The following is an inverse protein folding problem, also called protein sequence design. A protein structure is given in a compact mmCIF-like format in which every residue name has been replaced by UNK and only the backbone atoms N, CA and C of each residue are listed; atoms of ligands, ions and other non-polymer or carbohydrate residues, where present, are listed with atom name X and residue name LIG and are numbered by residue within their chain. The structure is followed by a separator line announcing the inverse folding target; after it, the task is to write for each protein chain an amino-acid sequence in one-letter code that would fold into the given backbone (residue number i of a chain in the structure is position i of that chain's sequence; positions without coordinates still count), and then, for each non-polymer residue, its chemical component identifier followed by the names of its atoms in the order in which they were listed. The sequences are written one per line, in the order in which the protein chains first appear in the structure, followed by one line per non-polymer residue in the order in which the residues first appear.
data_IF_420373853300
#
_entry.id   IF_420373853300
#
_cell.length_a   1.000
_cell.length_b   1.000
_cell.length_c   1.000
_cell.angle_alpha   90.00
_cell.angle_beta   90.00
_cell.angle_gamma   90.00
#
_symmetry.space_group_name_H-M   'P 1'
#
loop_
_entity.id
_entity.type
_entity.pdbx_description
1 polymer ?
#
# COMPACT_ATOMS: atom_id res chain seq x y z
N UNK A 1 36.39 -74.30 -12.63
CA UNK A 1 36.99 -73.05 -11.87
C UNK A 1 35.64 -71.53 -12.69
N UNK A 2 35.31 -71.96 -13.73
CA UNK A 2 34.55 -71.11 -13.96
C UNK A 2 33.26 -70.62 -13.48
N UNK A 3 32.51 -71.57 -12.55
CA UNK A 3 31.68 -70.91 -11.38
C UNK A 3 31.58 -70.04 -10.55
N UNK A 4 32.87 -70.12 -9.97
CA UNK A 4 33.09 -69.00 -8.84
C UNK A 4 33.47 -67.63 -9.11
N UNK A 5 33.43 -67.12 -10.88
CA UNK A 5 34.09 -65.46 -10.49
C UNK A 5 32.88 -65.00 -11.56
N UNK A 6 31.61 -65.79 -11.88
CA UNK A 6 30.10 -65.41 -12.21
C UNK A 6 29.14 -65.04 -11.22
N UNK A 7 29.39 -65.60 -9.74
CA UNK A 7 28.95 -65.21 -8.66
C UNK A 7 29.57 -63.99 -7.72
N UNK A 8 30.98 -64.06 -8.11
CA UNK A 8 31.78 -62.82 -7.81
C UNK A 8 31.13 -61.04 -8.77
N UNK A 9 30.91 -61.28 -9.43
CA UNK A 9 30.35 -60.12 -10.60
C UNK A 9 29.41 -59.71 -10.69
N UNK A 10 28.62 -61.03 -10.14
CA UNK A 10 26.74 -60.87 -9.70
C UNK A 10 26.39 -59.77 -8.28
N UNK A 11 27.00 -60.43 -7.56
CA UNK A 11 27.45 -59.57 -5.93
C UNK A 11 27.84 -58.39 -6.09
N UNK A 12 28.97 -58.14 -7.13
CA UNK A 12 29.39 -56.39 -7.21
C UNK A 12 28.82 -55.62 -7.84
N UNK A 13 27.80 -56.02 -8.72
CA UNK A 13 26.93 -55.46 -9.56
C UNK A 13 25.96 -55.13 -9.02
N UNK A 14 25.46 -56.18 -7.64
CA UNK A 14 24.02 -56.07 -7.04
C UNK A 14 24.28 -54.83 -5.88
N UNK A 15 25.53 -54.67 -5.43
CA UNK A 15 26.46 -53.65 -4.28
C UNK A 15 26.37 -52.66 -5.48
N UNK A 16 26.96 -52.04 -6.86
CA UNK A 16 26.82 -51.07 -7.25
C UNK A 16 25.20 -50.72 -7.70
N UNK A 17 24.36 -51.30 -7.95
CA UNK A 17 23.06 -50.56 -8.01
C UNK A 17 22.16 -50.61 -6.66
N UNK A 18 22.74 -50.95 -5.61
CA UNK A 18 21.86 -50.48 -4.48
C UNK A 18 22.70 -49.22 -3.79
N UNK A 19 24.03 -49.77 -4.24
CA UNK A 19 25.06 -47.95 -4.04
C UNK A 19 24.06 -46.58 -5.01
N UNK A 20 24.04 -46.73 -6.23
CA UNK A 20 23.24 -46.03 -7.17
C UNK A 20 22.14 -45.92 -6.76
N UNK A 21 21.47 -47.15 -6.11
CA UNK A 21 20.10 -46.34 -5.53
C UNK A 21 19.91 -46.05 -4.45
N UNK A 22 20.40 -45.91 -3.48
CA UNK A 22 21.27 -44.95 -2.51
C UNK A 22 21.85 -43.61 -2.42
N UNK A 23 22.40 -43.31 -4.24
CA UNK A 23 22.46 -42.00 -4.17
C UNK A 23 21.84 -41.35 -5.30
N UNK A 24 20.70 -42.06 -5.29
CA UNK A 24 19.54 -41.37 -5.91
C UNK A 24 18.54 -40.85 -5.27
N UNK A 25 18.54 -39.25 -4.83
CA UNK A 25 17.87 -38.19 -4.29
C UNK A 25 17.13 -38.16 -2.77
N UNK A 26 18.27 -38.10 -1.81
CA UNK A 26 18.34 -37.45 -1.20
C UNK A 26 18.35 -35.98 -1.83
N UNK A 27 17.42 -35.84 -2.69
CA UNK A 27 16.96 -34.51 -2.80
C UNK A 27 16.16 -33.96 -1.37
N UNK A 28 16.87 -33.34 -0.20
CA UNK A 28 16.59 -32.61 0.81
C UNK A 28 15.09 -31.92 0.35
N UNK A 29 13.94 -32.54 0.96
CA UNK A 29 12.80 -31.43 0.27
C UNK A 29 12.92 -30.23 1.30
N UNK A 30 12.53 -29.11 0.47
CA UNK A 30 12.01 -27.99 0.95
C UNK A 30 11.47 -27.91 1.63
N UNK A 31 11.67 -27.13 3.19
CA UNK A 31 10.92 -26.90 4.15
C UNK A 31 9.30 -26.45 3.41
N UNK A 32 8.22 -26.83 4.73
CA UNK A 32 7.53 -26.06 4.20
C UNK A 32 7.02 -24.46 4.96
N UNK A 33 6.70 -23.96 4.14
CA UNK A 33 6.52 -22.47 4.37
C UNK A 33 5.45 -22.21 5.09
N UNK A 34 4.98 -22.02 5.95
CA UNK A 34 3.20 -20.93 6.43
C UNK A 34 3.76 -19.33 6.51
N UNK A 35 2.09 -19.08 5.51
CA UNK A 35 2.54 -17.26 5.41
C UNK A 35 1.48 -17.24 6.20
N UNK A 36 1.34 -16.41 7.22
CA UNK A 36 0.26 -15.34 7.77
C UNK A 36 -0.04 -14.20 7.66
N UNK A 37 -1.18 -14.40 6.71
CA UNK A 37 -1.77 -13.05 5.97
C UNK A 37 -1.36 -12.65 4.55
N UNK A 38 -2.76 -12.85 3.56
CA UNK A 38 -2.33 -12.69 2.39
C UNK A 38 -2.58 -11.18 2.24
N UNK A 39 -2.16 -10.28 2.71
CA UNK A 39 -1.74 -8.73 2.41
C UNK A 39 -0.94 -8.75 1.33
N UNK A 40 -0.44 -7.67 0.28
CA UNK A 40 0.96 -7.50 0.18
C UNK A 40 1.29 -7.72 0.07
N UNK A 41 2.32 -7.78 1.12
CA UNK A 41 3.54 -8.36 1.96
C UNK A 41 3.76 -9.60 2.34
N UNK A 42 2.58 -10.51 2.55
CA UNK A 42 2.43 -11.88 2.94
C UNK A 42 2.78 -12.59 1.28
N UNK A 43 1.78 -11.93 0.25
CA UNK A 43 1.64 -12.59 -1.04
C UNK A 43 2.82 -12.32 -2.55
N UNK A 44 3.86 -11.34 -1.63
CA UNK A 44 5.09 -11.13 -2.52
C UNK A 44 5.93 -11.93 -2.02
N UNK A 45 6.00 -11.99 -0.41
CA UNK A 45 6.86 -13.29 0.26
C UNK A 45 6.32 -14.45 -0.64
N UNK A 46 5.43 -14.93 -0.50
CA UNK A 46 4.97 -16.53 -1.24
C UNK A 46 5.28 -16.36 -2.57
N UNK A 47 4.99 -15.43 -3.42
CA UNK A 47 5.36 -15.20 -4.78
C UNK A 47 7.26 -15.41 -4.94
N UNK A 48 7.95 -14.45 -4.25
CA UNK A 48 9.48 -14.77 -4.50
C UNK A 48 9.97 -16.22 -3.83
N UNK A 49 9.13 -17.21 -2.78
CA UNK A 49 9.53 -18.37 -2.37
C UNK A 49 9.06 -19.21 -3.36
N UNK A 50 7.99 -19.00 -3.50
CA UNK A 50 7.20 -20.01 -5.02
C UNK A 50 8.35 -19.88 -6.11
N UNK A 51 9.06 -18.95 -6.93
CA UNK A 51 9.94 -18.45 -7.43
C UNK A 51 11.42 -19.62 -7.21
N UNK A 52 11.26 -19.72 -6.05
CA UNK A 52 12.61 -20.65 -5.63
C UNK A 52 12.45 -21.76 -5.32
N UNK A 53 10.98 -22.57 -5.88
CA UNK A 53 11.03 -23.56 -5.49
C UNK A 53 10.33 -24.51 -4.11
N UNK A 54 9.97 -23.06 -3.25
CA UNK A 54 9.32 -23.65 -1.97
C UNK A 54 8.34 -23.81 -2.14
N UNK A 55 7.42 -25.06 -0.87
CA UNK A 55 6.25 -25.12 -0.76
C UNK A 55 5.79 -24.08 0.18
N UNK A 56 4.70 -23.08 -0.75
CA UNK A 56 4.60 -22.09 0.74
C UNK A 56 2.67 -22.49 0.40
N UNK A 57 2.33 -22.62 1.46
CA UNK A 57 0.70 -22.10 2.12
C UNK A 57 0.69 -20.53 2.76
N UNK A 58 -0.79 -19.68 1.92
CA UNK A 58 -0.92 -18.95 2.89
C UNK A 58 -2.13 -19.19 3.64
N UNK A 59 -2.24 -18.39 5.16
CA UNK A 59 -3.13 -18.76 5.65
C UNK A 59 -3.98 -17.37 5.91
N UNK A 60 -5.45 -16.70 5.47
CA UNK A 60 -5.80 -15.88 5.00
C UNK A 60 -7.27 -15.72 6.22
N UNK A 61 -7.14 -14.65 7.73
CA UNK A 61 -8.66 -14.70 8.70
C UNK A 61 -9.55 -14.17 7.58
N UNK A 62 -9.45 -13.16 6.64
CA UNK A 62 -10.93 -12.79 5.75
C UNK A 62 -11.10 -13.53 4.16
N UNK A 63 -12.27 -13.86 3.67
CA UNK A 63 -12.70 -13.89 2.83
C UNK A 63 -11.69 -14.10 0.92
N UNK A 64 -11.12 -13.51 1.47
CA UNK A 64 -10.45 -13.15 0.04
C UNK A 64 -8.70 -12.37 0.19
N UNK A 65 -7.84 -12.39 -0.63
CA UNK A 65 -6.47 -11.16 -0.58
C UNK A 65 -6.86 -10.16 -0.64
N UNK A 66 -5.72 -8.98 0.10
CA UNK A 66 -5.93 -8.22 0.12
C UNK A 66 -5.32 -7.12 0.62
N UNK A 67 -5.65 -7.88 2.25
CA UNK A 67 -5.36 -7.36 3.45
C UNK A 67 -5.78 -5.92 3.73
N UNK A 68 -5.60 -5.13 3.65
CA UNK A 68 -5.96 -3.45 3.54
C UNK A 68 -6.44 -2.85 1.95
N UNK A 69 -6.05 -3.25 0.70
CA UNK A 69 -6.28 -3.26 -0.03
C UNK A 69 -7.02 -4.09 -0.62
N UNK A 70 -8.65 -3.31 -0.58
CA UNK A 70 -9.86 -4.31 -0.97
C UNK A 70 -10.31 -3.48 -1.87
N UNK A 71 -11.41 -4.00 -2.46
CA UNK A 71 -12.61 -3.25 -3.47
C UNK A 71 -13.85 -3.90 -3.51
N UNK A 72 -14.67 -3.56 -2.29
CA UNK A 72 -16.28 -4.22 -2.62
C UNK A 72 -16.89 -3.73 -3.46
N UNK A 73 -18.32 -3.99 -4.45
CA UNK A 73 -19.10 -4.36 -5.34
C UNK A 73 -20.63 -3.94 -4.17
N UNK A 74 -20.78 -2.75 -4.83
CA UNK A 74 -22.19 -2.31 -4.26
C UNK A 74 -23.21 -1.62 -5.11
N UNK A 75 -24.07 -1.80 -5.54
CA UNK A 75 -24.83 -1.86 -6.22
C UNK A 75 -24.50 -0.66 -7.72
N UNK A 76 -23.08 -2.05 -8.43
CA UNK A 76 -22.80 -2.09 -9.13
C UNK A 76 -21.59 -0.66 -9.21
N UNK A 77 -21.81 -0.52 -8.15
CA UNK A 77 -20.46 0.99 -7.88
C UNK A 77 -19.32 0.06 -7.08
N UNK A 78 -17.86 0.16 -7.53
CA UNK A 78 -16.67 0.04 -6.80
C UNK A 78 -16.60 0.85 -5.91
N UNK A 79 -16.10 0.31 -4.93
CA UNK A 79 -15.52 1.01 -3.59
C UNK A 79 -14.36 0.09 -2.51
N UNK A 80 -13.30 1.04 -3.27
CA UNK A 80 -12.06 0.56 -3.10
C UNK A 80 -12.41 1.29 -0.76
N UNK A 81 -11.30 -0.04 -0.33
CA UNK A 81 -11.51 0.83 1.22
C UNK A 81 -10.78 1.33 2.06
N UNK A 82 -10.83 2.67 1.34
CA UNK A 82 -10.45 3.89 1.63
C UNK A 82 -9.73 4.63 0.87
N UNK A 83 -9.37 6.04 0.25
CA UNK A 83 -9.04 5.89 -0.75
C UNK A 83 -7.60 6.28 -0.99
N UNK A 84 -6.93 5.45 -2.07
CA UNK A 84 -6.24 4.42 -2.24
C UNK A 84 -5.32 4.98 -3.61
N UNK A 85 -3.94 4.78 -3.72
CA UNK A 85 -3.84 4.84 -5.21
C UNK A 85 -2.25 4.30 -5.11
N UNK A 86 -1.86 4.00 -6.90
CA UNK A 86 -0.65 3.35 -7.20
C UNK A 86 0.08 4.76 -7.36
N UNK A 87 1.05 4.49 -6.97
CA UNK A 87 2.07 5.63 -7.62
C UNK A 87 3.57 4.02 -8.42
N UNK A 88 2.88 5.16 -9.72
CA UNK A 88 3.82 4.09 -10.74
C UNK A 88 5.13 3.78 -11.26
N UNK A 89 6.08 4.44 -10.36
CA UNK A 89 7.30 4.57 -10.10
C UNK A 89 8.11 3.85 -9.24
N UNK A 90 7.25 2.71 -8.71
CA UNK A 90 7.18 2.33 -7.15
C UNK A 90 8.25 0.94 -7.85
N UNK A 91 9.33 0.65 -7.60
CA UNK A 91 10.37 -0.10 -7.82
C UNK A 91 9.92 -2.00 -7.85
N UNK A 92 8.97 -2.42 -6.53
CA UNK A 92 8.95 -3.16 -6.30
C UNK A 92 7.83 -3.67 -6.69
N UNK A 93 6.64 -2.86 -6.84
CA UNK A 93 5.26 -2.83 -8.05
C UNK A 93 5.76 -3.38 -9.76
N UNK A 94 6.89 -2.14 -10.37
CA UNK A 94 7.06 -2.22 -11.28
C UNK A 94 7.68 -4.02 -11.69
N UNK A 95 8.26 -4.73 -10.42
CA UNK A 95 9.08 -5.83 -10.48
C UNK A 95 8.24 -7.15 -10.33
N UNK A 96 7.20 -7.11 -10.40
CA UNK A 96 5.94 -8.69 -10.24
C UNK A 96 4.80 -7.93 -10.72
N UNK A 97 4.24 -7.19 -11.30
CA UNK A 97 3.03 -6.83 -11.75
C UNK A 97 3.26 -6.03 -12.92
N UNK A 98 1.97 -6.95 -13.67
CA UNK A 98 1.90 -6.27 -15.05
C UNK A 98 0.27 -5.04 -15.07
N UNK A 99 1.46 -4.00 -15.37
CA UNK A 99 0.05 -2.89 -15.76
C UNK A 99 -0.58 -2.37 -16.76
N UNK A 100 -0.21 -3.52 -17.75
CA UNK A 100 -1.08 -3.17 -19.04
C UNK A 100 -2.47 -4.22 -18.21
N UNK A 101 -2.18 -5.33 -18.00
CA UNK A 101 -3.04 -6.45 -17.38
C UNK A 101 -4.08 -5.26 -16.19
N UNK A 102 -3.48 -4.56 -15.28
CA UNK A 102 -4.47 -4.37 -14.45
C UNK A 102 -5.06 -2.82 -15.27
N UNK A 103 -5.09 -2.18 -16.28
CA UNK A 103 -5.19 -1.40 -17.01
C UNK A 103 -5.43 -0.19 -16.63
N UNK A 104 -4.39 0.41 -15.77
CA UNK A 104 -3.84 1.51 -15.05
C UNK A 104 -4.72 2.95 -15.46
N UNK A 105 -5.37 3.61 -14.75
CA UNK A 105 -6.22 4.56 -14.81
C UNK A 105 -5.00 5.68 -13.88
N UNK A 106 -4.43 6.51 -14.78
CA UNK A 106 -3.63 7.68 -14.09
C UNK A 106 -4.67 9.22 -14.07
N UNK A 107 -4.47 9.66 -12.67
CA UNK A 107 -5.26 10.88 -12.36
C UNK A 107 -4.03 11.89 -13.12
N UNK A 108 -5.06 13.07 -13.48
CA UNK A 108 -4.39 13.65 -14.20
C UNK A 108 -3.35 15.13 -13.16
N UNK A 109 -1.89 14.88 -13.38
CA UNK A 109 -0.94 15.76 -12.54
C UNK A 109 -1.59 16.72 -12.03
N UNK A 110 -1.71 17.18 -10.82
CA UNK A 110 -1.87 18.41 -10.31
C UNK A 110 -3.57 18.24 -9.17
N UNK A 111 -3.95 19.10 -8.73
CA UNK A 111 -5.00 19.30 -7.95
C UNK A 111 -5.90 20.52 -7.94
N UNK A 112 -7.39 20.12 -7.85
CA UNK A 112 -7.83 21.49 -7.45
C UNK A 112 -8.04 21.48 -5.65
N UNK A 113 -7.64 22.83 -5.58
CA UNK A 113 -7.56 23.87 -3.87
C UNK A 113 -8.76 23.92 -4.01
N UNK A 114 -9.77 23.69 -2.92
CA UNK A 114 -10.57 24.62 -2.06
C UNK A 114 -9.93 25.38 -1.02
N UNK A 115 -10.75 26.55 -1.34
CA UNK A 115 -9.89 27.74 0.00
C UNK A 115 -11.33 28.32 0.34
N UNK A 116 -10.85 29.58 1.54
CA UNK A 116 -12.20 30.10 1.94
C UNK A 116 -12.40 31.83 0.80
N UNK A 117 -12.11 31.56 -0.19
CA UNK A 117 -12.37 32.33 -1.57
C UNK A 117 -12.95 31.85 -2.70
N UNK A 118 -12.85 30.73 -2.57
CA UNK A 118 -13.03 29.90 -4.06
C UNK A 118 -12.93 28.50 -4.05
N UNK A 119 -11.92 28.49 -5.28
CA UNK A 119 -11.12 27.04 -5.59
C UNK A 119 -10.12 27.57 -6.82
N UNK A 120 -9.04 26.91 -6.60
CA UNK A 120 -7.97 27.00 -7.73
C UNK A 120 -7.49 25.97 -8.43
N UNK A 121 -6.88 25.72 -9.87
CA UNK A 121 -6.16 24.39 -10.14
C UNK A 121 -4.67 24.47 -10.07
N UNK A 122 -4.04 23.59 -9.41
CA UNK A 122 -2.44 23.56 -9.54
C UNK A 122 -2.21 22.42 -10.33
N UNK A 123 -1.09 22.56 -11.27
CA UNK A 123 -0.56 20.83 -12.08
C UNK A 123 1.13 21.51 -12.22
N UNK A 124 1.01 20.06 -12.37
CA UNK A 124 2.74 20.35 -12.85
C UNK A 124 3.20 20.69 -14.27
N UNK A 125 3.79 21.85 -14.04
CA UNK A 125 4.07 22.74 -15.72
C UNK A 125 4.41 21.94 -16.71
N UNK A 126 5.71 21.04 -15.86
CA UNK A 126 6.07 19.78 -16.79
C UNK A 126 5.41 19.14 -17.79
N UNK A 127 4.21 18.42 -16.64
CA UNK A 127 3.44 17.52 -17.35
C UNK A 127 2.22 17.48 -17.82
N UNK A 128 1.95 18.86 -17.46
CA UNK A 128 0.16 19.59 -18.25
C UNK A 128 1.44 21.10 -18.85
N UNK A 129 1.70 21.42 -19.46
CA UNK A 129 2.54 22.94 -20.04
C UNK A 129 1.62 23.76 -20.43
N UNK A 130 0.08 23.42 -20.76
CA UNK A 130 -0.92 24.08 -21.09
C UNK A 130 -1.30 24.97 -19.57
N UNK A 131 -1.36 24.01 -18.40
CA UNK A 131 -1.59 24.81 -17.15
C UNK A 131 -0.81 25.34 -16.36
N UNK A 132 0.71 26.27 -16.78
CA UNK A 132 1.34 26.99 -16.59
C UNK A 132 1.25 28.06 -16.00
N UNK A 133 0.51 28.82 -16.97
CA UNK A 133 -0.30 29.84 -16.56
C UNK A 133 -1.36 29.82 -14.93
N UNK A 134 -2.24 29.11 -15.55
CA UNK A 134 -2.73 28.66 -13.90
C UNK A 134 -2.21 28.46 -12.95
N UNK A 135 -1.17 27.51 -12.68
CA UNK A 135 -0.29 27.33 -11.76
C UNK A 135 0.45 28.73 -11.23
N UNK A 136 0.39 29.03 -12.41
CA UNK A 136 1.63 30.39 -11.71
C UNK A 136 0.99 31.69 -11.42
N UNK A 137 -0.37 31.59 -11.80
CA UNK A 137 -1.17 32.94 -10.68
C UNK A 137 -2.08 32.06 -10.09
N UNK A 138 -2.10 30.84 -9.69
CA UNK A 138 -2.57 30.18 -8.69
C UNK A 138 -2.42 31.11 -7.07
N UNK A 139 -3.38 31.53 -6.30
CA UNK A 139 -3.45 31.76 -4.87
C UNK A 139 -2.39 30.70 -3.76
N UNK A 140 -1.85 29.86 -4.15
CA UNK A 140 -1.44 28.95 -3.52
C UNK A 140 0.27 29.34 -2.51
N UNK A 141 0.99 30.65 -3.35
CA UNK A 141 2.10 30.62 -2.58
C UNK A 141 2.32 32.02 -3.54
N UNK A 142 3.96 32.32 -3.43
CA UNK A 142 4.88 33.58 -3.83
C UNK A 142 5.14 32.50 -4.81
N UNK A 143 5.76 33.87 -6.16
CA UNK A 143 6.62 32.55 -7.27
C UNK A 143 7.73 32.02 -6.67
N UNK A 144 8.29 32.63 -5.75
CA UNK A 144 9.42 32.09 -5.15
C UNK A 144 8.78 30.75 -4.43
N UNK A 145 8.13 30.08 -3.74
CA UNK A 145 7.34 29.51 -3.52
C UNK A 145 7.42 28.17 -4.79
N UNK A 146 7.11 28.44 -5.46
CA UNK A 146 6.48 27.72 -6.98
C UNK A 146 8.25 27.41 -8.01
N UNK A 147 8.99 28.22 -7.75
CA UNK A 147 10.44 28.02 -8.19
C UNK A 147 11.39 26.75 -7.25
N UNK A 148 11.13 26.88 -5.89
CA UNK A 148 11.47 26.48 -5.03
C UNK A 148 10.73 25.13 -5.55
N UNK A 149 9.84 24.55 -4.75
CA UNK A 149 9.26 23.36 -5.54
C UNK A 149 9.70 22.92 -7.08
N UNK A 150 9.96 23.62 -7.94
CA UNK A 150 11.00 23.22 -8.89
C UNK A 150 12.13 22.55 -8.91
N UNK A 151 12.85 23.63 -7.83
CA UNK A 151 13.91 22.80 -7.60
C UNK A 151 14.13 21.91 -7.01
N UNK A 152 13.64 21.74 -5.57
CA UNK A 152 13.01 20.65 -4.96
C UNK A 152 12.89 19.51 -6.01
N UNK A 153 12.00 19.23 -6.79
CA UNK A 153 11.64 18.60 -7.76
C UNK A 153 12.96 17.74 -8.02
N UNK A 154 13.75 18.93 -9.12
CA UNK A 154 14.72 18.62 -9.63
C UNK A 154 15.73 17.48 -8.87
N UNK A 155 16.31 18.29 -7.60
CA UNK A 155 17.31 17.63 -6.36
C UNK A 155 16.54 16.00 -6.39
N UNK A 156 15.15 15.86 -6.07
CA UNK A 156 15.03 14.81 -5.30
C UNK A 156 15.05 13.63 -6.55
N UNK A 157 14.39 13.99 -7.81
CA UNK A 157 14.62 13.16 -8.81
C UNK A 157 15.97 12.69 -8.99
N UNK A 158 16.98 13.39 -8.98
CA UNK A 158 18.55 13.10 -9.09
C UNK A 158 19.18 11.96 -7.74
N UNK A 159 18.41 11.61 -6.90
CA UNK A 159 18.60 10.97 -5.54
C UNK A 159 18.30 9.64 -5.86
N UNK A 160 18.93 8.52 -5.15
CA UNK A 160 18.49 7.09 -4.95
C UNK A 160 17.34 6.87 -4.22
N UNK A 161 16.46 5.96 -3.45
CA UNK A 161 15.79 6.09 -2.90
C UNK A 161 16.43 5.62 -2.12
N UNK A 162 17.46 4.60 -1.82
CA UNK A 162 18.33 4.51 -0.85
C UNK A 162 18.99 5.94 0.34
N UNK A 163 19.43 7.11 -1.07
CA UNK A 163 19.69 7.94 -0.31
C UNK A 163 18.74 9.36 0.87
N UNK A 164 17.68 9.23 -0.34
CA UNK A 164 16.43 9.75 0.29
C UNK A 164 16.89 8.97 1.52
N UNK A 165 16.13 8.19 2.06
CA UNK A 165 16.08 7.58 3.23
C UNK A 165 17.13 7.28 4.21
N UNK A 166 18.46 8.38 4.07
CA UNK A 166 19.54 7.92 4.99
C UNK A 166 20.02 9.31 5.27
N UNK A 167 19.01 10.61 4.42
CA UNK A 167 19.28 11.97 5.04
C UNK A 167 18.88 11.99 6.39
N UNK A 168 19.56 13.10 7.39
CA UNK A 168 19.23 13.37 8.54
C UNK A 168 17.20 13.54 8.49
N UNK A 169 17.00 13.20 9.70
CA UNK A 169 15.47 12.75 9.55
C UNK A 169 14.54 13.93 10.54
N UNK A 170 13.71 14.22 10.30
CA UNK A 170 12.73 15.75 10.76
C UNK A 170 11.80 14.89 10.23
N UNK A 171 10.73 16.24 11.19
CA UNK A 171 9.36 16.11 10.93
C UNK A 171 9.09 16.92 9.62
N UNK A 172 8.15 16.92 8.42
CA UNK A 172 7.68 17.48 7.28
C UNK A 172 7.59 19.21 7.41
N UNK A 173 6.96 19.36 8.37
CA UNK A 173 6.40 20.55 8.54
C UNK A 173 7.85 21.32 8.57
N UNK A 174 8.84 20.85 9.35
CA UNK A 174 10.11 21.45 9.77
C UNK A 174 10.80 21.33 8.54
N UNK A 175 10.89 20.44 7.95
CA UNK A 175 11.49 20.22 6.37
C UNK A 175 11.25 21.17 5.84
N UNK A 176 9.67 21.49 5.37
CA UNK A 176 8.92 22.60 4.56
C UNK A 176 9.62 23.72 4.63
N UNK A 177 9.51 24.25 5.98
CA UNK A 177 10.13 25.33 6.54
C UNK A 177 12.28 25.64 6.53
N UNK A 178 12.31 24.49 6.58
CA UNK A 178 14.11 24.36 5.69
C UNK A 178 14.12 24.78 4.64
N UNK A 179 13.27 24.10 4.01
CA UNK A 179 13.17 24.51 2.40
C UNK A 179 12.50 25.89 1.78
N UNK A 180 12.25 26.62 3.04
CA UNK A 180 12.22 27.90 2.29
C UNK A 180 10.81 28.37 2.44
N UNK A 181 10.05 27.23 1.82
CA UNK A 181 8.45 27.64 1.58
C UNK A 181 7.76 28.64 2.50
N UNK A 182 6.88 29.47 2.07
CA UNK A 182 6.19 30.41 2.55
C UNK A 182 5.13 29.70 3.42
N UNK A 183 4.11 30.08 4.66
CA UNK A 183 3.49 29.45 5.47
C UNK A 183 1.62 29.42 4.54
N UNK A 184 1.56 30.14 3.52
CA UNK A 184 0.75 30.37 2.41
C UNK A 184 1.09 29.18 1.73
N UNK A 185 2.18 28.93 1.17
CA UNK A 185 2.31 27.43 0.28
C UNK A 185 2.39 26.20 1.17
N UNK A 186 2.67 25.98 2.29
CA UNK A 186 2.54 25.23 3.13
C UNK A 186 0.91 24.65 3.51
N UNK A 187 0.22 26.01 4.12
CA UNK A 187 -1.09 25.86 4.31
C UNK A 187 -1.96 25.69 3.18
N UNK A 188 -1.93 25.83 2.18
CA UNK A 188 -2.86 26.05 0.86
C UNK A 188 -2.59 25.08 -0.10
N UNK A 189 -1.07 23.95 0.03
CA UNK A 189 -0.80 23.11 -0.56
C UNK A 189 -0.50 21.84 -0.49
N UNK A 190 0.85 21.93 0.58
CA UNK A 190 1.50 20.99 1.04
C UNK A 190 0.99 20.23 1.99
N UNK A 191 0.27 21.13 3.02
CA UNK A 191 -0.36 20.86 4.32
C UNK A 191 -1.77 19.58 4.11
N UNK A 192 -2.58 20.05 2.82
CA UNK A 192 -3.89 19.39 2.68
C UNK A 192 -3.59 18.43 1.69
N UNK A 193 -2.35 18.54 1.12
CA UNK A 193 -2.24 17.22 -0.02
C UNK A 193 -1.50 16.11 1.11
N UNK A 194 -0.68 16.67 1.70
CA UNK A 194 0.19 15.39 2.41
C UNK A 194 -0.72 14.89 3.47
N UNK A 195 -1.55 15.80 4.23
CA UNK A 195 -2.36 15.27 5.19
C UNK A 195 -3.38 13.99 4.65
N UNK A 196 -3.76 14.19 3.38
CA UNK A 196 -4.45 13.16 3.07
C UNK A 196 -3.87 11.82 2.64
N UNK A 197 -2.35 11.94 2.06
CA UNK A 197 -1.23 10.85 1.77
C UNK A 197 -0.83 10.41 3.26
N UNK A 198 -0.46 11.17 4.33
CA UNK A 198 -0.14 10.88 5.55
C UNK A 198 -0.95 10.16 6.48
N UNK A 199 -2.45 10.44 6.45
CA UNK A 199 -3.57 10.28 6.90
C UNK A 199 -3.46 11.22 8.81
N UNK A 200 -2.58 12.21 8.72
CA UNK A 200 -1.99 13.21 9.55
C UNK A 200 -2.69 14.27 9.06
N UNK A 201 -3.18 15.78 10.49
CA UNK A 201 -2.70 16.99 10.19
C UNK A 201 -1.36 18.14 10.48
N UNK A 202 -0.78 17.51 11.03
CA UNK A 202 0.03 18.73 11.46
C UNK A 202 1.37 18.30 10.81
N UNK A 203 1.54 17.48 9.68
CA UNK A 203 2.83 16.61 8.92
C UNK A 203 4.34 16.56 10.45
N UNK A 204 3.83 15.77 10.77
CA UNK A 204 4.88 15.43 11.85
C UNK A 204 5.84 14.05 11.52
N UNK A 205 5.02 13.58 10.04
CA UNK A 205 5.03 12.56 9.46
C UNK A 205 6.70 12.74 9.29
N UNK A 206 7.74 11.75 8.83
CA UNK A 206 9.44 12.01 8.37
C UNK A 206 9.10 12.58 6.89
N UNK A 207 10.01 13.98 7.01
CA UNK A 207 11.05 14.48 6.08
C UNK A 207 11.30 13.47 4.75
N UNK A 208 12.20 12.27 5.27
CA UNK A 208 12.68 11.48 4.55
C UNK A 208 11.03 10.50 3.25
N UNK A 209 10.48 10.38 4.39
CA UNK A 209 9.16 9.93 3.58
C UNK A 209 8.58 11.10 2.88
N UNK A 210 8.45 12.45 3.13
CA UNK A 210 8.29 13.48 2.39
C UNK A 210 8.64 13.43 0.90
N UNK A 211 10.29 13.15 0.92
CA UNK A 211 11.06 13.33 0.05
C UNK A 211 10.76 12.29 -1.11
N UNK A 212 10.66 10.78 -0.18
CA UNK A 212 10.44 10.11 -1.07
C UNK A 212 9.01 10.17 -1.85
N UNK A 213 8.10 10.22 -1.35
CA UNK A 213 6.52 10.61 -1.95
C UNK A 213 6.75 11.52 -3.13
N UNK A 214 7.24 12.75 -2.67
CA UNK A 214 7.50 14.22 -3.59
C UNK A 214 8.30 13.74 -5.10
N UNK A 215 9.13 12.39 -4.67
CA UNK A 215 10.11 11.93 -5.82
C UNK A 215 8.93 10.98 -6.58
N UNK A 216 8.54 10.31 -6.08
CA UNK A 216 7.75 9.29 -6.84
C UNK A 216 6.30 10.16 -7.99
N UNK A 217 5.86 11.29 -7.18
CA UNK A 217 4.92 11.88 -8.05
C UNK A 217 5.64 12.61 -8.83
N UNK A 218 7.00 12.76 -8.80
CA UNK A 218 7.49 13.28 -10.21
C UNK A 218 7.96 12.52 -10.91
N UNK A 219 8.28 11.21 -10.46
CA UNK A 219 8.73 10.57 -11.72
C UNK A 219 7.87 9.52 -12.35
N UNK A 220 6.60 9.07 -11.84
CA UNK A 220 5.35 7.79 -12.24
C UNK A 220 4.11 9.22 -12.04
N UNK A 221 2.93 8.22 -12.20
CA UNK A 221 1.75 8.44 -12.12
C UNK A 221 1.16 8.38 -10.64
N UNK A 222 0.25 9.07 -10.58
CA UNK A 222 -0.48 8.21 -9.50
C UNK A 222 -1.59 7.70 -10.14
N UNK A 223 -2.32 6.04 -10.21
CA UNK A 223 -2.96 5.75 -10.86
C UNK A 223 -3.91 4.48 -10.37
N UNK A 224 -4.76 4.35 -10.30
CA UNK A 224 -5.45 3.38 -9.88
C UNK A 224 -5.83 2.49 -11.28
N UNK A 225 -6.21 0.95 -10.84
CA UNK A 225 -6.35 -0.28 -11.61
C UNK A 225 -7.94 -0.03 -12.14
N UNK A 226 -8.39 -0.58 -13.25
CA UNK A 226 -9.66 0.16 -13.73
C UNK A 226 -10.67 -0.55 -13.30
N UNK A 227 -10.54 -2.11 -12.47
CA UNK A 227 -12.03 -2.72 -11.62
C UNK A 227 -11.73 -2.73 -10.15
N UNK A 228 -10.50 -1.68 -9.56
CA UNK A 228 -10.50 -1.14 -8.32
C UNK A 228 -9.09 -1.42 -8.00
N UNK A 229 -8.70 -1.10 -6.99
CA UNK A 229 -7.76 -1.73 -5.92
C UNK A 229 -7.16 -2.72 -5.81
N UNK A 230 -7.77 -3.76 -5.21
CA UNK A 230 -8.32 -5.36 -5.16
C UNK A 230 -7.33 -6.18 -6.42
N UNK A 231 -7.63 -5.38 -7.26
CA UNK A 231 -7.00 -6.26 -8.98
C UNK A 231 -5.42 -6.51 -8.80
N UNK A 232 -4.64 -5.62 -7.54
CA UNK A 232 -3.38 -5.66 -7.47
C UNK A 232 -2.78 -6.53 -6.78
N UNK A 233 -3.70 -7.22 -5.36
CA UNK A 233 -3.64 -8.57 -5.08
C UNK A 233 -4.25 -9.63 -5.31
N UNK A 234 -4.66 -9.45 -6.16
CA UNK A 234 -5.50 -10.50 -7.15
C UNK A 234 -4.35 -11.44 -7.94
N UNK A 235 -3.82 -9.79 -8.65
CA UNK A 235 -2.31 -10.23 -9.37
C UNK A 235 -1.56 -11.17 -9.25
N UNK A 236 -1.53 -11.01 -7.87
CA UNK A 236 -0.14 -11.57 -6.78
C UNK A 236 -0.68 -12.36 -6.59
N UNK A 237 -2.07 -12.92 -6.52
CA UNK A 237 -2.32 -14.21 -5.56
C UNK A 237 -2.41 -15.02 -6.99
N UNK A 238 -2.63 -14.40 -8.30
CA UNK A 238 -2.57 -15.19 -10.01
C UNK A 238 -1.40 -16.41 -9.89
N UNK A 239 -0.17 -16.00 -9.24
CA UNK A 239 1.12 -15.85 -9.51
C UNK A 239 1.50 -17.05 -8.50
N UNK A 240 0.35 -17.72 -7.77
CA UNK A 240 0.47 -18.79 -6.79
C UNK A 240 0.18 -20.05 -7.46
N UNK A 241 0.13 -21.26 -6.76
CA UNK A 241 -0.39 -22.62 -7.66
C UNK A 241 -1.87 -22.31 -6.97
N UNK A 242 -2.75 -22.81 -7.83
CA UNK A 242 -4.13 -23.21 -6.85
C UNK A 242 -4.18 -23.69 -5.71
N UNK A 243 -5.05 -23.68 -5.01
CA UNK A 243 -5.05 -23.95 -3.74
C UNK A 243 -3.74 -23.71 -2.14
N UNK A 244 -2.94 -22.50 -2.93
CA UNK A 244 -2.05 -22.12 -1.94
C UNK A 244 -2.56 -20.98 -0.95
N UNK A 245 -3.67 -20.86 -0.96
CA UNK A 245 -4.13 -19.81 -0.32
C UNK A 245 -5.66 -20.28 0.92
N UNK A 246 -5.31 -20.61 1.98
CA UNK A 246 -6.41 -20.65 2.64
C UNK A 246 -7.35 -19.77 3.21
N UNK A 247 -8.29 -19.21 2.75
CA UNK A 247 -9.29 -17.86 3.44
C UNK A 247 -9.73 -18.65 5.05
N UNK A 248 -10.41 -17.54 5.20
CA UNK A 248 -11.38 -18.01 6.65
C UNK A 248 -10.88 -18.53 7.53
N UNK A 249 -9.57 -18.57 7.66
CA UNK A 249 -8.96 -18.86 8.59
C UNK A 249 -8.30 -18.05 9.39
N UNK A 250 -8.37 -18.29 10.63
CA UNK A 250 -7.83 -16.93 11.69
C UNK A 250 -6.72 -17.56 12.61
N UNK A 251 -5.46 -17.06 12.36
CA UNK A 251 -4.31 -17.33 13.37
C UNK A 251 -4.50 -16.87 14.55
N UNK A 252 -4.36 -17.39 15.96
CA UNK A 252 -4.63 -16.99 17.57
C UNK A 252 -3.10 -16.68 18.06
N UNK A 253 -2.61 -17.82 17.73
CA UNK A 253 -1.61 -17.82 18.49
C UNK A 253 0.08 -18.96 17.48
N UNK A 254 1.10 -18.29 18.16
CA UNK A 254 1.81 -19.11 17.38
C UNK A 254 3.31 -19.74 18.16
N UNK A 255 3.32 -21.33 18.79
CA UNK A 255 3.87 -21.77 19.86
C UNK A 255 5.08 -22.52 19.24
N UNK A 256 6.63 -22.42 18.91
CA UNK A 256 7.40 -23.08 18.63
C UNK A 256 7.47 -23.17 17.03
N UNK A 257 6.71 -24.17 16.17
CA UNK A 257 6.77 -24.50 15.02
C UNK A 257 4.95 -24.66 15.07
N UNK A 258 4.20 -24.45 16.03
CA UNK A 258 2.73 -24.77 15.76
C UNK A 258 1.72 -23.76 15.55
N UNK A 259 1.11 -23.73 15.24
CA UNK A 259 0.11 -22.55 14.52
C UNK A 259 -1.28 -22.84 15.01
N UNK A 260 -2.11 -21.95 16.10
CA UNK A 260 -2.79 -22.38 16.71
C UNK A 260 -4.17 -21.70 15.79
N UNK A 261 -5.63 -22.14 15.56
CA UNK A 261 -6.41 -21.29 14.49
C UNK A 261 -7.45 -21.19 15.67
N UNK A 262 -8.20 -20.23 15.48
CA UNK A 262 -9.41 -19.73 16.05
C UNK A 262 -10.60 -21.14 16.47
N UNK A 263 -10.61 -21.38 15.26
CA UNK A 263 -11.19 -22.92 15.24
C UNK A 263 -10.96 -23.94 16.42
N UNK A 264 -10.02 -23.65 16.88
CA UNK A 264 -9.58 -24.62 17.80
C UNK A 264 -8.87 -26.04 17.06
N UNK A 265 -7.87 -25.50 15.98
CA UNK A 265 -7.46 -26.83 15.46
C UNK A 265 -6.40 -25.85 15.32
N UNK A 266 -5.12 -27.28 15.06
CA UNK A 266 -3.88 -26.71 14.89
C UNK A 266 -3.22 -27.50 13.53
N UNK A 267 -1.77 -26.88 13.55
CA UNK A 267 -0.66 -26.98 12.08
C UNK A 267 0.49 -26.62 12.41
N UNK A 268 1.07 -27.46 12.22
CA UNK A 268 2.24 -27.60 11.77
C UNK A 268 3.53 -27.07 10.54
N UNK A 269 4.34 -26.00 11.03
CA UNK A 269 4.91 -25.48 9.62
C UNK A 269 6.45 -25.38 10.31
N UNK A 270 7.59 -25.87 9.00
CA UNK A 270 8.48 -25.64 9.58
C UNK A 270 9.62 -24.30 9.35
N UNK A 271 8.97 -23.60 8.30
CA UNK A 271 9.10 -21.64 8.62
C UNK A 271 7.88 -21.35 8.58
N UNK A 272 7.63 -20.59 9.57
CA UNK A 272 6.84 -19.30 9.58
C UNK A 272 7.29 -17.85 9.79
N UNK A 273 6.19 -17.19 8.68
CA UNK A 273 6.51 -16.07 8.25
C UNK A 273 5.04 -15.02 8.57
N UNK A 274 4.97 -13.95 9.71
CA UNK A 274 4.30 -13.32 10.19
C UNK A 274 3.76 -11.90 9.11
N UNK A 275 2.94 -12.21 8.18
CA UNK A 275 2.80 -11.01 7.36
C UNK A 275 1.44 -9.85 7.71
N UNK A 276 0.85 -10.00 8.67
CA UNK A 276 0.26 -9.21 9.38
C UNK A 276 -0.19 -7.96 9.63
N UNK A 277 -1.18 -7.31 9.82
CA UNK A 277 -1.24 -6.04 10.38
C UNK A 277 -0.21 -5.70 11.73
N UNK A 278 -0.10 -4.05 11.89
CA UNK A 278 0.94 -4.01 13.65
C UNK A 278 0.16 -4.37 14.90
N UNK A 279 -1.22 -4.00 14.24
CA UNK A 279 -1.84 -4.52 15.87
C UNK A 279 -2.69 -6.00 15.75
N UNK A 280 -2.83 -6.65 14.69
CA UNK A 280 -2.99 -8.11 15.02
C UNK A 280 -1.65 -9.23 15.72
N UNK A 281 -1.30 -10.50 14.88
CA UNK A 281 -0.56 -11.26 15.41
C UNK A 281 0.84 -10.97 15.62
N UNK A 282 0.85 -9.73 14.49
CA UNK A 282 2.38 -9.09 14.25
C UNK A 282 2.95 -8.45 15.55
N UNK A 283 1.94 -7.74 16.36
CA UNK A 283 2.26 -6.89 17.23
C UNK A 283 2.53 -7.36 19.03
N UNK A 284 2.40 -8.58 18.52
CA UNK A 284 3.40 -10.04 19.92
C UNK A 284 4.79 -9.65 19.36
N UNK A 285 5.43 -9.67 18.11
CA UNK A 285 6.64 -9.53 17.94
C UNK A 285 7.46 -8.24 17.73
N UNK A 286 6.73 -7.22 17.49
CA UNK A 286 7.67 -5.77 17.49
C UNK A 286 6.97 -4.98 18.23
N UNK A 287 7.88 -4.05 18.57
CA UNK A 287 8.10 -2.61 19.28
C UNK A 287 6.47 -1.94 19.66
N UNK A 288 5.91 -1.62 20.75
CA UNK A 288 4.93 -1.04 20.70
C UNK A 288 4.81 0.59 19.96
N UNK A 289 6.09 0.89 19.60
CA UNK A 289 5.75 2.22 18.37
C UNK A 289 5.47 1.98 17.51
N UNK A 290 5.74 0.83 16.93
CA UNK A 290 5.57 0.67 15.32
C UNK A 290 4.24 -0.43 15.17
N UNK A 291 3.56 -0.37 16.60
CA UNK A 291 1.90 -0.85 16.45
C UNK A 291 0.75 0.63 16.58
N UNK A 292 1.51 1.96 16.55
CA UNK A 292 0.45 3.26 16.34
C UNK A 292 0.55 3.25 14.80
N UNK A 293 -0.54 3.86 14.68
CA UNK A 293 -0.96 3.84 13.18
C UNK A 293 -2.12 5.03 13.30
N UNK A 294 -2.30 6.28 11.67
CA UNK A 294 -3.53 6.64 11.52
C UNK A 294 -4.95 6.09 10.98
N UNK A 295 -5.88 6.57 11.27
CA UNK A 295 -6.80 6.08 11.02
C UNK A 295 -7.54 7.01 10.26
N UNK A 296 -8.51 6.72 9.30
CA UNK A 296 -9.42 6.73 8.02
C UNK A 296 -10.89 6.83 8.08
N UNK A 297 -11.53 8.08 8.12
CA UNK A 297 -12.85 7.86 7.32
C UNK A 297 -13.55 8.07 6.15
N UNK A 298 -13.80 7.38 5.32
CA UNK A 298 -13.55 7.63 3.79
C UNK A 298 -15.47 7.22 3.48
N UNK A 299 -16.26 8.38 2.96
CA UNK A 299 -17.60 7.68 2.36
C UNK A 299 -17.56 8.38 0.87
N UNK A 300 -18.41 6.78 0.54
CA UNK A 300 -19.19 7.45 -0.58
C UNK A 300 -20.07 7.99 -1.14
N UNK A 301 -20.47 8.67 -2.30
CA UNK A 301 -21.50 8.80 -2.41
C UNK A 301 -21.73 8.38 -4.30
N UNK A 302 -23.26 8.52 -4.02
CA UNK A 302 -23.85 8.18 -5.67
C UNK A 302 -24.34 10.02 -6.00
N UNK A 303 -23.81 10.31 -6.78
CA UNK A 303 -24.14 11.52 -7.46
C UNK A 303 -24.81 11.64 -8.69
N UNK A 304 -26.04 12.50 -9.81
CA UNK A 304 -26.26 12.60 -11.21
C UNK A 304 -25.67 13.37 -11.41
N UNK A 305 -24.58 14.19 -11.16
CA UNK A 305 -23.95 14.99 -11.58
C UNK A 305 -22.47 15.13 -10.92
N UNK A 306 -21.36 15.29 -11.61
CA UNK A 306 -19.82 15.38 -10.75
C UNK A 306 -19.79 17.15 -10.43
N UNK A 307 -19.38 17.17 -9.34
CA UNK A 307 -18.93 18.26 -9.07
C UNK A 307 -18.16 19.02 -10.10
N UNK A 308 -16.82 18.46 -10.73
CA UNK A 308 -16.10 18.51 -11.91
C UNK A 308 -15.76 17.50 -12.98
N UNK A 309 -15.46 17.77 -14.15
CA UNK A 309 -15.25 16.76 -14.99
C UNK A 309 -13.67 16.16 -15.09
N UNK A 310 -12.82 16.90 -14.27
CA UNK A 310 -11.57 16.63 -13.86
C UNK A 310 -11.21 14.78 -13.25
N UNK A 311 -10.00 14.16 -13.94
CA UNK A 311 -9.71 12.99 -12.65
C UNK A 311 -8.51 13.48 -12.09
N UNK A 312 -8.98 14.60 -11.25
CA UNK A 312 -7.57 15.14 -9.95
C UNK A 312 -8.39 14.50 -8.73
N UNK A 313 -7.34 14.99 -7.69
CA UNK A 313 -7.61 15.26 -6.27
C UNK A 313 -8.03 16.54 -6.13
N UNK A 314 -9.20 16.69 -5.23
CA UNK A 314 -9.27 17.53 -4.89
C UNK A 314 -9.35 18.13 -3.46
N UNK A 315 -8.74 19.06 -3.01
CA UNK A 315 -8.01 19.17 -2.07
C UNK A 315 -8.23 20.15 -0.98
N UNK A 316 -8.84 20.50 0.19
CA UNK A 316 -9.75 21.02 0.81
C UNK A 316 -8.68 21.96 2.15
N UNK A 317 -8.13 23.54 1.29
CA UNK A 317 -7.09 24.61 2.29
C UNK A 317 -7.94 25.01 2.65
N UNK A 318 -9.08 24.82 3.22
CA UNK A 318 -10.09 25.77 3.85
C UNK A 318 -9.78 25.98 5.73
N UNK A 319 -9.76 27.49 6.38
CA UNK A 319 -8.76 27.55 7.26
C UNK A 319 -9.91 27.27 8.72
N UNK A 320 -11.63 27.07 8.08
CA UNK A 320 -12.50 26.13 8.70
C UNK A 320 -12.63 25.14 8.39
N UNK A 321 -12.16 24.08 7.94
CA UNK A 321 -12.28 22.70 7.47
C UNK A 321 -12.14 21.81 8.65
N UNK A 322 -13.50 20.79 9.15
CA UNK A 322 -13.68 19.98 9.54
C UNK A 322 -13.76 19.15 9.95
N UNK A 323 -14.69 18.64 8.12
CA UNK A 323 -14.63 16.96 7.93
C UNK A 323 -14.51 15.87 6.96
N UNK A 324 -13.66 17.41 5.85
CA UNK A 324 -13.37 16.82 4.66
C UNK A 324 -12.04 18.00 4.82
N UNK A 325 -11.30 16.03 3.96
CA UNK A 325 -9.28 16.36 3.87
C UNK A 325 -9.78 16.32 2.61
N UNK A 326 -9.92 15.73 1.41
CA UNK A 326 -9.73 15.64 0.45
C UNK A 326 -11.35 14.98 -0.46
N UNK A 327 -11.58 14.97 -1.92
CA UNK A 327 -12.44 14.66 -2.26
C UNK A 327 -11.71 14.59 -3.85
N UNK A 328 -12.34 13.12 -4.92
CA UNK A 328 -12.11 12.80 -5.59
C UNK A 328 -13.37 12.00 -6.22
N UNK A 329 -13.43 12.55 -7.37
CA UNK A 329 -15.06 11.80 -8.42
C UNK A 329 -13.62 10.66 -8.81
N UNK A 330 -14.34 9.84 -8.54
CA UNK A 330 -13.55 8.15 -8.64
C UNK A 330 -14.20 7.60 -10.18
N UNK A 331 -15.11 8.11 -10.61
CA UNK A 331 -15.62 8.01 -12.13
C UNK A 331 -14.90 8.71 -13.12
N UNK A 332 -14.50 9.59 -12.95
CA UNK A 332 -13.48 10.68 -13.63
C UNK A 332 -12.34 9.87 -14.03
N UNK A 333 -11.89 9.39 -12.97
CA UNK A 333 -10.50 8.34 -12.96
C UNK A 333 -10.80 6.95 -14.25
N UNK A 334 -11.86 6.32 -13.41
CA UNK A 334 -12.32 4.88 -14.60
C UNK A 334 -13.39 5.47 -14.12
N UNK A 335 -14.35 5.14 -15.14
CA UNK A 335 -15.85 4.75 -15.71
C UNK A 335 -16.31 3.64 -15.38
N UNK A 336 -15.14 2.69 -15.22
CA UNK A 336 -15.49 1.37 -14.07
C UNK A 336 -15.82 1.44 -12.95
N UNK A 337 -15.56 2.33 -12.01
CA UNK A 337 -16.00 2.65 -10.54
C UNK A 337 -17.37 2.96 -10.41
N UNK A 338 -18.15 3.66 -11.48
CA UNK A 338 -19.66 3.82 -11.16
C UNK A 338 -20.49 2.65 -12.20
N UNK A 339 -21.80 2.57 -12.31
CA UNK A 339 -22.74 2.14 -13.11
C UNK A 339 -23.05 3.54 -14.10
N UNK A 340 -23.10 3.04 -16.00
CA UNK A 340 -23.50 3.90 -16.70
C UNK A 340 -24.29 5.15 -15.94
N UNK A 341 -24.22 6.50 -16.45
CA UNK A 341 -25.05 7.89 -16.19
C UNK A 341 -24.58 8.52 -14.80
N UNK A 342 -23.87 7.34 -13.79
CA UNK A 342 -23.74 7.90 -12.09
C UNK A 342 -22.26 8.04 -12.00
N UNK A 343 -22.79 8.66 -11.57
CA UNK A 343 -21.00 9.63 -10.64
C UNK A 343 -20.69 8.87 -9.12
N UNK A 344 -19.31 8.45 -9.51
CA UNK A 344 -19.50 8.15 -7.86
C UNK A 344 -18.03 9.53 -7.13
N UNK A 345 -18.60 9.81 -5.93
CA UNK A 345 -17.41 10.25 -4.96
C UNK A 345 -16.98 10.01 -3.92
N UNK A 346 -15.98 9.87 -3.94
CA UNK A 346 -14.42 9.24 -2.43
C UNK A 346 -14.50 10.46 -1.61
N UNK A 347 -14.83 10.64 -0.39
CA UNK A 347 -14.36 11.76 0.68
C UNK A 347 -13.99 11.33 1.64
N UNK A 348 -13.33 11.90 2.01
CA UNK A 348 -12.10 11.49 3.12
C UNK A 348 -11.71 12.09 4.28
N UNK A 349 -11.60 11.81 5.42
CA UNK A 349 -12.07 12.58 6.93
C UNK A 349 -10.55 11.57 7.76
N UNK A 350 -9.24 12.47 7.92
CA UNK A 350 -8.45 11.68 8.87
C UNK A 350 -8.59 11.41 10.13
N UNK A 351 -8.85 10.19 10.87
CA UNK A 351 -9.73 10.07 11.78
C UNK A 351 -11.06 9.07 11.96
N UNK A 352 -11.24 8.79 13.25
CA UNK A 352 -12.67 8.10 12.88
C UNK A 352 -13.57 8.87 14.42
N UNK A 353 -14.39 9.95 14.09
CA UNK A 353 -14.84 10.21 14.62
C UNK A 353 -16.20 9.67 15.24
N UNK A 354 -16.51 9.98 16.24
CA UNK A 354 -17.59 9.36 17.32
C UNK A 354 -18.98 10.01 17.75
N UNK A 355 -19.53 9.74 16.17
CA UNK A 355 -21.15 10.15 15.46
C UNK A 355 -21.19 9.28 14.27
N UNK A 356 -22.51 9.05 14.47
CA UNK A 356 -22.98 8.30 13.42
C UNK A 356 -22.42 8.32 11.59
N UNK A 357 -22.21 7.11 10.98
CA UNK A 357 -22.46 7.95 9.79
C UNK A 357 -23.02 8.70 8.78
N UNK A 358 -24.57 8.42 9.45
CA UNK A 358 -24.92 9.53 8.35
C UNK A 358 -24.77 10.79 8.78
N UNK A 359 -24.69 11.54 9.64
CA UNK A 359 -24.22 12.39 10.90
C UNK A 359 -22.83 12.94 9.76
N UNK A 360 -21.61 12.19 9.88
CA UNK A 360 -20.54 11.98 9.08
C UNK A 360 -20.90 12.73 7.83
N UNK A 361 -21.65 11.97 6.92
CA UNK A 361 -22.04 12.13 5.28
C UNK A 361 -22.98 13.63 5.48
N UNK A 362 -24.26 14.10 6.16
CA UNK A 362 -24.27 15.16 5.96
C UNK A 362 -23.82 16.35 6.56
N UNK A 363 -22.90 16.10 7.17
CA UNK A 363 -21.62 17.29 7.61
C UNK A 363 -20.77 17.36 6.34
N UNK A 364 -19.79 16.34 5.94
CA UNK A 364 -19.44 16.10 4.60
C UNK A 364 -20.01 17.06 3.65
N UNK A 365 -21.38 16.51 3.15
CA UNK A 365 -22.11 17.67 2.37
C UNK A 365 -22.24 19.40 2.42
N UNK A 366 -22.28 19.74 4.21
CA UNK A 366 -22.75 20.80 4.64
C UNK A 366 -21.58 21.78 4.28
N UNK A 367 -20.29 20.94 4.72
CA UNK A 367 -19.04 21.76 4.49
C UNK A 367 -18.47 21.58 3.33
N UNK A 368 -19.13 21.17 2.32
CA UNK A 368 -18.92 20.84 0.81
C UNK A 368 -19.78 22.23 -0.19
N UNK A 369 -20.62 22.33 0.52
CA UNK A 369 -22.04 23.73 -0.09
C UNK A 369 -21.56 24.35 -0.66
N UNK A 370 -20.65 25.34 0.30
CA UNK A 370 -20.09 26.54 0.36
C UNK A 370 -19.19 26.20 -1.50
N UNK A 371 -18.87 25.55 -1.93
CA UNK A 371 -18.73 25.18 -2.97
C UNK A 371 -19.15 24.72 -4.51
N UNK A 372 -19.69 23.91 -4.10
CA UNK A 372 -20.50 23.04 -5.18
C UNK A 372 -22.18 23.45 -4.99
N UNK A 373 -22.28 24.54 -3.57
CA UNK A 373 -24.19 24.68 -4.02
C UNK A 373 -24.96 23.80 -3.71
N UNK A 374 -26.53 24.18 -4.11
CA UNK A 374 -27.07 23.00 -3.49
C UNK A 374 -26.49 21.54 -4.51
N UNK A 375 -26.24 21.48 -5.01
CA UNK A 375 -26.17 19.98 -6.08
C UNK A 375 -25.63 19.18 -5.02
N UNK A 376 -25.08 19.16 -3.86
CA UNK A 376 -24.63 18.36 -2.79
C UNK A 376 -25.43 17.68 -2.01
N UNK A 377 -27.12 18.52 -2.09
CA UNK A 377 -28.03 17.95 -1.45
C UNK A 377 -28.56 16.37 -1.84
N UNK A 378 -28.18 16.20 -3.29
CA UNK A 378 -28.55 15.32 -4.04
C UNK A 378 -28.29 14.10 -4.24
N UNK A 379 -26.56 14.54 -3.13
CA UNK A 379 -25.47 12.95 -3.04
C UNK A 379 -26.13 12.46 -2.40
N UNK A 380 -26.23 11.08 -2.49
CA UNK A 380 -27.04 9.67 -1.40
C UNK A 380 -25.77 8.95 -1.41
N UNK A 381 -25.36 9.15 0.03
CA UNK A 381 -24.43 8.11 0.81
C UNK A 381 -24.45 6.55 0.52
N UNK A 382 -23.64 6.02 -0.41
CA UNK A 382 -23.43 4.25 -0.23
C UNK A 382 -22.98 3.49 0.57
N UNK A 383 -22.00 4.08 1.14
CA UNK A 383 -21.42 3.12 2.47
C UNK A 383 -20.20 4.50 2.84
N UNK A 384 -20.05 4.09 4.36
CA UNK A 384 -18.79 4.30 5.12
C UNK A 384 -18.17 3.54 5.51
N UNK A 385 -16.61 4.03 5.25
CA UNK A 385 -15.65 2.90 5.52
C UNK A 385 -14.90 4.18 7.00
N UNK A 386 -14.33 2.83 7.98
CA UNK A 386 -14.07 3.48 9.15
C UNK A 386 -12.95 2.45 9.19
N UNK A 387 -11.50 2.91 9.19
CA UNK A 387 -10.65 2.34 8.70
C UNK A 387 -9.18 2.45 9.60
N UNK A 388 -9.86 2.04 11.13
CA UNK A 388 -8.66 1.88 12.30
C UNK A 388 -7.17 1.61 11.45
N UNK A 389 -6.74 0.83 11.56
CA UNK A 389 -5.06 0.88 10.84
C UNK A 389 -5.53 1.20 9.81
N UNK A 390 -5.26 2.29 9.37
CA UNK A 390 -5.23 2.47 7.82
C UNK A 390 -3.65 2.45 6.88
N UNK A 391 -2.84 3.24 7.94
CA UNK A 391 -1.03 3.71 7.65
C UNK A 391 -0.45 3.37 9.54
N UNK A 392 0.51 2.88 8.93
CA UNK A 392 1.58 2.86 10.17
C UNK A 392 1.80 4.40 10.66
N UNK A 393 2.36 4.34 12.04
CA UNK A 393 2.80 5.70 12.00
C UNK A 393 4.19 5.92 11.64
N UNK A 394 4.53 7.10 11.23
CA UNK A 394 5.86 7.02 10.48
C UNK A 394 6.48 8.72 10.89
N UNK A 395 6.41 8.51 12.13
CA UNK A 395 7.51 9.24 12.73
C UNK A 395 8.92 9.24 12.21
N UNK A 396 9.61 8.12 12.25
CA UNK A 396 10.63 7.44 11.30
C UNK A 396 10.63 6.42 10.80
N UNK A 397 11.27 5.93 9.50
CA UNK A 397 11.33 5.33 8.26
C UNK A 397 12.04 4.55 7.85
N UNK A 398 12.30 3.79 7.03
CA UNK A 398 13.19 3.15 6.66
C UNK A 398 12.84 2.47 5.19
N UNK A 399 14.19 2.74 4.08
CA UNK A 399 14.22 2.15 3.18
C UNK A 399 14.78 0.29 3.27
N UNK A 400 15.65 -0.05 3.98
CA UNK A 400 16.23 -0.87 4.51
C UNK A 400 16.28 -1.93 5.72
N UNK A 401 15.96 -3.15 5.68
CA UNK A 401 15.80 -3.74 6.89
C UNK A 401 16.56 -4.86 7.02
N UNK A 402 17.17 -4.85 8.52
CA UNK A 402 18.18 -5.75 8.68
C UNK A 402 18.05 -7.11 8.96
N UNK A 403 18.16 -8.19 9.30
CA UNK A 403 18.12 -9.43 9.63
C UNK A 403 17.58 -9.60 10.48
N UNK A 404 17.94 -9.09 11.61
CA UNK A 404 17.13 -8.81 13.13
C UNK A 404 16.05 -8.07 13.05
N UNK A 405 15.46 -7.50 11.95
CA UNK A 405 14.06 -6.49 11.99
C UNK A 405 13.18 -7.36 12.18
N UNK A 406 13.88 -8.31 10.73
CA UNK A 406 13.14 -9.77 10.13
C UNK A 406 12.95 -11.14 10.67
N UNK A 407 13.86 -11.27 11.85
CA UNK A 407 14.08 -12.97 11.71
C UNK A 407 13.91 -12.63 13.76
N UNK A 408 12.81 -13.27 14.03
CA UNK A 408 12.02 -13.34 15.68
C UNK A 408 13.00 -14.46 16.11
N UNK A 409 12.75 -15.49 15.32
CA UNK A 409 13.74 -17.00 15.73
C UNK A 409 14.24 -17.38 14.40
N UNK A 410 14.77 -18.96 14.63
CA UNK A 410 15.22 -19.29 13.54
C UNK A 410 14.42 -20.09 12.38
N UNK A 411 13.17 -20.24 12.58
CA UNK A 411 12.28 -20.89 12.36
C UNK A 411 10.75 -19.66 11.57
N UNK A 412 10.75 -18.31 13.12
CA UNK A 412 9.78 -17.52 12.47
C UNK A 412 10.47 -16.37 12.16
N UNK A 413 9.92 -16.01 11.15
CA UNK A 413 9.92 -14.21 10.39
C UNK A 413 8.98 -13.42 10.62
N UNK A 414 8.99 -11.94 10.18
CA UNK A 414 7.85 -10.84 10.14
C UNK A 414 7.80 -10.34 9.17
N UNK A 415 7.38 -9.77 8.34
CA UNK A 415 7.05 -8.94 6.72
C UNK A 415 6.16 -8.02 7.30
N UNK A 416 6.19 -6.44 7.14
CA UNK A 416 5.26 -5.35 6.66
C UNK A 416 5.73 -4.36 6.64
N UNK A 417 4.72 -3.68 5.72
CA UNK A 417 5.00 -1.95 5.70
C UNK A 417 5.28 -1.21 6.98
N UNK A 418 4.74 -1.64 8.12
CA UNK A 418 4.83 -1.14 9.28
C UNK A 418 6.73 -1.12 9.91
N UNK A 419 7.43 -2.23 9.21
CA UNK A 419 9.12 -2.28 9.57
C UNK A 419 9.83 -1.31 9.15
N UNK A 420 9.19 -0.72 7.95
CA UNK A 420 9.95 0.53 6.79
C UNK A 420 9.13 1.44 6.75
N UNK A 421 8.25 1.74 6.13
CA UNK A 421 7.29 3.14 5.92
C UNK A 421 5.97 2.35 5.34
N UNK A 422 5.06 3.12 5.37
CA UNK A 422 3.83 3.19 5.40
C UNK A 422 3.30 3.13 3.51
N UNK A 423 3.85 2.09 2.68
CA UNK A 423 3.52 2.01 1.35
C UNK A 423 3.39 0.66 0.72
N UNK A 424 2.80 0.99 -0.45
CA UNK A 424 2.68 -0.48 -1.31
C UNK A 424 3.79 -1.01 -1.61
N UNK A 425 4.86 -0.50 -1.78
CA UNK A 425 6.30 -0.37 -2.47
C UNK A 425 6.81 -1.20 -0.53
N UNK A 426 6.71 -0.46 0.14
CA UNK A 426 7.62 -1.09 1.15
C UNK A 426 6.77 -2.66 1.50
N UNK A 427 5.50 -2.46 1.52
CA UNK A 427 4.78 -3.83 1.90
C UNK A 427 5.13 -4.98 0.97
N UNK A 428 5.38 -4.63 0.18
CA UNK A 428 5.79 -5.76 -1.02
C UNK A 428 7.40 -5.96 -0.87
N UNK A 429 8.08 -4.85 -0.63
CA UNK A 429 9.57 -4.73 -0.41
C UNK A 429 10.35 -5.96 0.44
N UNK A 430 9.19 -5.21 1.55
CA UNK A 430 9.50 -6.53 3.21
C UNK A 430 9.11 -7.98 2.87
N UNK A 431 8.17 -8.36 1.74
CA UNK A 431 7.88 -9.65 1.63
C UNK A 431 8.91 -9.85 0.22
N UNK A 432 9.84 -9.32 -0.09
CA UNK A 432 10.89 -9.71 -0.49
C UNK A 432 12.27 -10.45 -0.19
N UNK A 433 12.41 -9.50 0.80
CA UNK A 433 13.69 -8.84 1.91
C UNK A 433 13.44 -10.26 3.02
N UNK A 434 12.29 -10.76 3.16
CA UNK A 434 12.27 -11.75 4.13
C UNK A 434 12.50 -13.25 3.16
N UNK A 435 12.08 -13.10 2.06
CA UNK A 435 11.76 -14.45 1.07
C UNK A 435 13.20 -14.46 0.60
N UNK A 436 13.97 -13.67 0.68
CA UNK A 436 15.70 -13.69 0.25
C UNK A 436 16.53 -14.24 1.30
N UNK A 437 15.94 -13.73 2.76
CA UNK A 437 16.65 -14.15 4.15
C UNK A 437 16.53 -15.45 4.26
N UNK A 438 15.10 -16.41 3.95
CA UNK A 438 14.82 -17.52 4.08
C UNK A 438 15.24 -18.54 3.49
N UNK A 439 15.66 -18.22 1.60
CA UNK A 439 16.42 -18.68 0.97
C UNK A 439 17.96 -18.74 1.23
N UNK A 440 18.33 -17.78 1.93
CA UNK A 440 20.52 -17.58 2.29
C UNK A 440 20.75 -18.65 2.95
N UNK A 441 19.50 -18.48 4.07
CA UNK A 441 19.74 -19.61 5.37
C UNK A 441 20.39 -21.07 4.59
N UNK A 442 19.86 -21.51 3.44
CA UNK A 442 19.95 -23.10 2.86
C UNK A 442 21.09 -23.35 2.61
N UNK A 443 22.03 -22.08 1.77
CA UNK A 443 23.05 -22.26 0.86
C UNK A 443 24.22 -22.24 2.16
#
# INVERSE_FOLDING_TARGET
MKSRFEKSERDFLFYRLDLVILKSDKQTMKPTITIIGAGLSGLTAAVYLHQKNYQVQLIEASDRVGGRIKTDCIDGFRLDRGFQVLLTDYPETKALLDYQKLNLKPFIPGATVLYDGGQFDIADPFRRPTALFATLFAPVGSLKDKIQTFWLKLKLVRLSNSVIFKQPETDTYSQLKRYGFSQKMIDRFYKPFFSGIFLENELTTSSNMFDFVMKQFSTGDAAIPELGMEEIPKQLAALLPENSIQFETKVTAIENNTIYLENGSEMNSDIIVIATEATGLAGNYIARQKQQSHSVTTVYFEATKAPTNQAVVILNASENKKWVNNLTVMSNISNKYAPDGKVLLSISYNGIPEIDDTIVAENMKAELKQWYGNQVDDWKMLKTYRIQYALPNQDSVSDELTKTDMKINDNIFICGDHLMNGSINAAMKSGRLVAALIDEKKK
#
